data_IF_292058007795
#
_entry.id   IF_292058007795
#
_cell.length_a   1.000
_cell.length_b   1.000
_cell.length_c   1.000
_cell.angle_alpha   90.00
_cell.angle_beta   90.00
_cell.angle_gamma   90.00
#
_symmetry.space_group_name_H-M   'P 1'
#
loop_
_entity.id
_entity.type
_entity.pdbx_description
1 polymer ?
#
# COMPACT_ATOMS: atom_id res chain seq x y z
N UNK A 1 14.86 -7.89 13.93
CA UNK A 1 14.31 -8.26 12.79
C UNK A 1 13.37 -9.95 13.21
N UNK A 2 11.83 -9.77 12.66
CA UNK A 2 11.22 -10.65 12.90
C UNK A 2 10.52 -10.81 11.34
N UNK A 3 11.09 -11.70 10.59
CA UNK A 3 10.29 -11.40 9.69
C UNK A 3 8.94 -12.43 9.30
N UNK A 4 8.06 -12.26 9.56
CA UNK A 4 6.42 -13.16 8.58
C UNK A 4 6.53 -13.01 7.44
N UNK A 5 6.65 -14.58 7.04
CA UNK A 5 6.44 -15.48 5.86
C UNK A 5 5.04 -15.64 5.97
N UNK A 6 4.50 -14.63 5.03
CA UNK A 6 3.04 -14.73 4.47
C UNK A 6 3.26 -16.56 3.89
N UNK A 7 3.75 -17.41 4.04
CA UNK A 7 3.67 -18.54 3.05
C UNK A 7 2.62 -18.70 2.37
N UNK A 8 1.73 -18.73 1.44
CA UNK A 8 1.47 -19.85 0.64
C UNK A 8 1.56 -19.82 -0.85
N UNK A 9 1.99 -20.27 -1.93
CA UNK A 9 2.03 -20.00 -3.16
C UNK A 9 0.90 -21.04 -3.80
N UNK A 10 -0.49 -20.18 -3.80
CA UNK A 10 -1.24 -20.57 -5.12
C UNK A 10 -0.72 -19.98 -6.45
N UNK A 11 -0.73 -20.67 -7.31
CA UNK A 11 0.12 -20.45 -9.10
C UNK A 11 -1.15 -20.39 -9.50
N UNK A 12 -1.97 -19.40 -9.67
CA UNK A 12 -2.88 -18.80 -10.50
C UNK A 12 -2.87 -18.58 -11.86
N UNK A 13 -2.23 -19.49 -12.93
CA UNK A 13 -2.55 -19.02 -14.39
C UNK A 13 -3.62 -18.30 -14.57
N UNK A 14 -3.95 -16.90 -14.71
CA UNK A 14 -4.66 -16.28 -15.41
C UNK A 14 -4.72 -16.06 -17.42
N UNK A 15 -5.12 -16.43 -17.63
CA UNK A 15 -5.32 -16.14 -19.36
C UNK A 15 -5.94 -14.69 -19.48
N UNK A 16 -5.59 -13.68 -19.79
CA UNK A 16 -5.95 -12.74 -20.57
C UNK A 16 -5.99 -13.05 -21.95
N UNK A 17 -7.65 -12.96 -22.11
CA UNK A 17 -8.49 -12.50 -23.40
C UNK A 17 -8.81 -10.96 -23.36
N UNK A 18 -8.46 -10.10 -24.01
CA UNK A 18 -9.16 -8.89 -24.14
C UNK A 18 -8.27 -8.07 -25.62
N UNK A 19 -9.18 -7.71 -26.53
CA UNK A 19 -8.71 -6.83 -27.78
C UNK A 19 -8.35 -5.49 -27.56
N UNK A 20 -7.89 -4.48 -28.62
CA UNK A 20 -7.70 -2.76 -28.29
C UNK A 20 -9.23 -2.19 -27.94
N UNK A 21 -8.50 -1.78 -26.80
CA UNK A 21 -9.86 -0.96 -26.35
C UNK A 21 -9.89 -0.74 -24.29
N UNK A 22 -9.02 -0.11 -24.14
CA UNK A 22 -8.43 0.11 -22.59
C UNK A 22 -9.58 1.08 -21.68
N UNK A 23 -9.99 0.39 -21.34
CA UNK A 23 -11.36 0.58 -20.72
C UNK A 23 -10.99 -0.16 -19.21
N UNK A 24 -11.55 0.29 -18.03
CA UNK A 24 -11.25 -0.64 -16.20
C UNK A 24 -11.96 -1.91 -17.18
N UNK A 25 -12.52 -2.19 -17.73
CA UNK A 25 -13.00 -3.86 -18.11
C UNK A 25 -12.11 -4.74 -17.98
N UNK A 26 -10.87 -4.13 -18.44
CA UNK A 26 -9.48 -5.40 -18.36
C UNK A 26 -8.57 -5.13 -17.37
N UNK A 27 -9.33 -4.49 -16.37
CA UNK A 27 -8.14 -4.20 -14.79
C UNK A 27 -8.11 -5.64 -14.58
N UNK A 28 -7.80 -6.10 -13.71
CA UNK A 28 -7.70 -7.48 -13.09
C UNK A 28 -7.75 -6.64 -11.44
N UNK A 29 -8.84 -7.07 -10.86
CA UNK A 29 -8.93 -7.37 -9.22
C UNK A 29 -7.98 -8.11 -8.74
N UNK A 30 -7.66 -7.76 -7.50
CA UNK A 30 -6.55 -7.82 -6.51
C UNK A 30 -7.47 -8.22 -5.44
N UNK A 31 -7.96 -10.09 -5.75
CA UNK A 31 -8.65 -10.40 -4.12
C UNK A 31 -8.13 -10.82 -3.05
N UNK A 32 -6.95 -10.64 -3.15
CA UNK A 32 -5.86 -11.52 -2.00
C UNK A 32 -4.37 -10.93 -1.77
N UNK A 33 -3.84 -10.86 -1.01
CA UNK A 33 -2.54 -10.86 -0.46
C UNK A 33 -1.55 -11.38 -0.58
N UNK A 34 -1.72 -12.69 -1.70
CA UNK A 34 -0.59 -13.61 -2.02
C UNK A 34 0.18 -13.01 -2.88
N UNK A 35 1.39 -13.14 -3.02
CA UNK A 35 2.55 -12.40 -3.18
C UNK A 35 3.28 -11.08 -2.95
N UNK A 36 2.32 -10.42 -2.48
CA UNK A 36 2.82 -9.35 -1.67
C UNK A 36 3.92 -9.88 -0.81
N UNK A 37 4.96 -8.65 -0.38
CA UNK A 37 5.65 -8.37 0.65
C UNK A 37 6.04 -7.90 1.81
N UNK A 38 5.68 -8.58 2.64
CA UNK A 38 5.51 -7.35 4.31
C UNK A 38 6.97 -7.51 4.44
N UNK A 39 6.89 -5.32 4.83
CA UNK A 39 8.28 -5.12 5.30
C UNK A 39 8.02 -4.14 6.11
N UNK A 40 8.17 -4.49 7.62
CA UNK A 40 8.20 -3.65 9.09
C UNK A 40 9.73 -3.56 9.26
N UNK A 41 9.63 -2.46 9.96
CA UNK A 41 11.29 -2.41 10.47
C UNK A 41 11.04 -2.48 11.53
N UNK A 42 9.98 -1.75 12.43
CA UNK A 42 10.53 -2.31 13.98
C UNK A 42 8.57 -2.80 14.59
N UNK A 43 8.74 -3.11 15.50
CA UNK A 43 7.14 -3.77 16.61
C UNK A 43 6.32 -2.90 16.46
N UNK A 44 6.52 -2.08 16.11
CA UNK A 44 5.12 -1.13 16.57
C UNK A 44 4.35 -1.11 15.46
N UNK A 45 4.73 -1.69 14.15
CA UNK A 45 3.44 -1.48 13.25
C UNK A 45 3.11 -3.16 12.61
N UNK A 46 1.84 -3.04 12.29
CA UNK A 46 1.43 -4.30 12.01
C UNK A 46 0.69 -4.17 10.70
N UNK A 47 0.03 -5.52 9.95
CA UNK A 47 -0.28 -5.43 8.89
C UNK A 47 -1.23 -6.37 8.90
N UNK A 48 -2.71 -6.12 8.68
CA UNK A 48 -3.68 -7.15 8.47
C UNK A 48 -3.98 -7.08 7.14
N UNK A 49 -4.45 -8.46 6.54
CA UNK A 49 -5.29 -8.94 5.14
C UNK A 49 -6.29 -9.00 5.41
N UNK A 50 -7.29 -7.83 5.24
CA UNK A 50 -8.30 -7.54 5.18
C UNK A 50 -9.24 -8.81 3.72
N UNK A 51 -10.59 -8.84 3.91
CA UNK A 51 -10.61 -10.24 2.70
C UNK A 51 -12.43 -8.90 2.69
N UNK A 52 -12.41 -8.70 1.38
CA UNK A 52 -11.38 -7.80 -0.18
C UNK A 52 -10.88 -6.72 0.86
N UNK A 53 -9.40 -6.51 0.40
CA UNK A 53 -8.53 -5.54 0.95
C UNK A 53 -7.28 -5.64 1.64
N UNK A 54 -6.47 -4.37 1.78
CA UNK A 54 -5.67 -4.31 2.74
C UNK A 54 -5.66 -3.47 3.94
N UNK A 55 -5.30 -3.81 5.09
CA UNK A 55 -5.00 -2.63 6.21
C UNK A 55 -3.60 -2.73 6.71
N UNK A 56 -2.97 -1.35 6.87
CA UNK A 56 -2.03 -1.15 6.95
C UNK A 56 -2.34 -0.30 8.29
N UNK A 57 -1.34 -0.66 9.53
CA UNK A 57 -1.26 0.41 10.44
C UNK A 57 -0.17 0.47 10.41
N UNK A 58 0.71 2.10 10.79
CA UNK A 58 1.90 2.12 11.52
C UNK A 58 1.62 2.92 12.73
N UNK A 59 2.71 2.70 13.74
CA UNK A 59 2.33 3.34 15.09
C UNK A 59 1.49 2.57 15.72
N UNK A 60 2.17 2.86 17.17
CA UNK A 60 1.92 2.48 18.50
C UNK A 60 1.98 3.30 19.07
N UNK A 61 1.51 3.83 20.22
CA UNK A 61 1.89 4.61 21.37
C UNK A 61 2.75 4.41 22.32
N UNK A 62 4.07 3.08 22.11
CA UNK A 62 4.74 2.30 22.27
C UNK A 62 6.42 2.13 22.05
N UNK A 63 6.35 2.99 21.60
CA UNK A 63 7.63 3.55 21.10
C UNK A 63 8.56 4.96 22.11
N UNK A 64 8.98 4.62 22.75
CA UNK A 64 10.55 5.54 23.22
C UNK A 64 11.26 6.14 22.44
N UNK A 65 11.90 5.89 21.32
CA UNK A 65 12.53 6.23 20.65
C UNK A 65 11.98 7.22 18.84
N UNK A 66 13.14 8.34 18.65
CA UNK A 66 12.02 9.54 17.96
C UNK A 66 12.93 8.95 16.64
N UNK A 67 12.49 7.88 15.87
CA UNK A 67 12.64 7.04 14.97
C UNK A 67 11.73 7.01 13.83
N UNK A 68 12.39 7.49 12.53
CA UNK A 68 11.70 7.19 11.18
C UNK A 68 11.48 5.56 11.10
N UNK A 69 9.96 4.87 11.15
CA UNK A 69 9.55 4.26 10.77
C UNK A 69 8.81 3.88 9.80
N UNK A 70 8.96 2.82 8.83
CA UNK A 70 8.30 2.32 7.48
C UNK A 70 7.86 1.19 7.59
N UNK A 71 6.33 1.00 7.38
CA UNK A 71 5.83 -0.26 6.96
C UNK A 71 5.17 -0.20 5.70
N UNK A 72 5.64 -1.15 4.63
CA UNK A 72 5.70 -1.21 3.48
C UNK A 72 5.04 -2.93 3.41
N UNK A 73 4.13 -2.34 2.01
CA UNK A 73 3.80 -3.68 1.69
C UNK A 73 4.20 -3.35 0.28
N UNK A 74 4.86 -4.15 -0.11
CA UNK A 74 5.59 -4.38 -1.64
C UNK A 74 4.96 -5.50 -2.68
N UNK A 75 4.90 -5.33 -3.88
CA UNK A 75 4.25 -6.49 -5.29
C UNK A 75 5.26 -6.10 -6.61
N UNK A 76 5.67 -7.03 -6.53
CA UNK A 76 5.99 -7.23 -8.02
C UNK A 76 4.63 -7.29 -9.32
N UNK A 77 5.02 -6.29 -10.30
CA UNK A 77 4.10 -5.23 -11.65
C UNK A 77 3.63 -6.97 -12.40
N UNK A 78 2.61 -7.28 -12.55
CA UNK A 78 2.55 -8.23 -13.81
C UNK A 78 3.09 -7.93 -15.00
N UNK A 79 3.59 -8.84 -15.72
CA UNK A 79 4.01 -8.70 -17.09
C UNK A 79 2.22 -8.08 -17.96
N UNK A 80 2.39 -7.25 -18.42
CA UNK A 80 1.76 -6.90 -19.59
C UNK A 80 0.47 -5.86 -18.86
N UNK A 81 1.01 -5.46 -17.48
CA UNK A 81 0.13 -4.28 -17.02
C UNK A 81 1.38 -2.54 -17.00
N UNK A 82 0.14 -1.65 -17.22
CA UNK A 82 0.77 -0.43 -17.75
C UNK A 82 0.22 0.81 -16.23
N UNK A 83 -0.53 0.32 -15.70
CA UNK A 83 -1.24 0.90 -14.53
C UNK A 83 -1.82 0.09 -12.92
N UNK A 84 -1.40 0.85 -12.35
CA UNK A 84 -2.44 0.74 -10.74
C UNK A 84 -3.81 1.53 -10.45
N UNK A 85 -4.65 0.91 -9.86
CA UNK A 85 -5.93 1.70 -9.22
C UNK A 85 -5.81 1.03 -7.80
N UNK A 86 -6.26 1.99 -6.76
CA UNK A 86 -7.10 1.29 -5.78
C UNK A 86 -7.94 2.48 -4.71
N UNK A 87 -8.80 1.97 -4.09
CA UNK A 87 -9.64 3.15 -3.16
C UNK A 87 -8.20 2.51 -1.77
N UNK A 88 -8.60 3.68 -1.08
CA UNK A 88 -7.83 4.18 0.57
C UNK A 88 -8.80 5.15 1.12
N UNK A 89 -8.76 4.52 2.36
CA UNK A 89 -9.11 5.50 3.85
C UNK A 89 -7.86 5.37 4.70
N UNK A 90 -8.06 6.63 5.41
CA UNK A 90 -6.18 7.15 6.21
C UNK A 90 -7.44 7.21 6.95
N UNK A 91 -7.07 7.16 8.77
CA UNK A 91 -6.94 7.91 9.70
C UNK A 91 -5.95 8.00 10.36
N UNK A 92 -5.43 9.29 10.71
CA UNK A 92 -4.59 9.81 12.33
C UNK A 92 -4.63 10.13 13.36
N UNK A 93 -4.15 9.76 14.27
CA UNK A 93 -4.34 10.12 15.84
C UNK A 93 -3.37 11.15 16.65
N UNK A 94 -2.65 11.89 15.21
CA UNK A 94 -1.54 12.59 15.41
C UNK A 94 -2.63 14.07 15.40
N UNK A 95 -1.64 15.41 15.26
CA UNK A 95 -1.90 16.62 15.03
C UNK A 95 -2.27 17.24 13.55
N UNK A 96 -1.28 16.08 13.14
CA UNK A 96 -1.55 15.87 11.76
C UNK A 96 -0.76 15.05 10.80
N UNK A 97 -1.69 14.83 9.76
CA UNK A 97 -1.47 13.29 8.58
C UNK A 97 0.38 13.60 8.14
N UNK A 98 1.16 14.92 8.39
CA UNK A 98 1.95 14.93 8.03
C UNK A 98 3.11 14.16 8.77
N UNK A 99 2.84 14.10 10.02
CA UNK A 99 3.42 12.66 10.96
C UNK A 99 3.66 10.98 10.95
N UNK A 100 2.54 10.91 9.70
CA UNK A 100 2.20 9.44 9.55
C UNK A 100 1.92 9.37 8.11
N UNK A 101 2.59 9.97 6.94
CA UNK A 101 2.01 9.98 5.67
C UNK A 101 1.48 8.51 4.95
N UNK A 102 0.58 8.62 4.40
CA UNK A 102 0.28 7.28 3.52
C UNK A 102 1.22 7.65 2.01
N UNK A 103 1.94 6.79 1.35
CA UNK A 103 2.81 6.91 0.14
C UNK A 103 2.55 5.63 -0.51
N UNK A 104 2.54 5.99 -1.94
CA UNK A 104 2.98 5.07 -3.02
C UNK A 104 4.17 4.87 -3.67
N UNK A 105 5.15 3.73 -3.97
CA UNK A 105 6.44 3.92 -4.79
C UNK A 105 6.08 2.72 -5.95
N UNK A 106 6.70 3.19 -6.87
CA UNK A 106 7.10 3.09 -8.27
C UNK A 106 8.05 3.91 -8.79
N UNK A 107 9.22 3.17 -9.65
CA UNK A 107 10.20 3.25 -10.45
C UNK A 107 10.03 4.65 -11.65
N UNK A 108 8.70 4.17 -12.12
CA UNK A 108 8.56 5.39 -12.75
C UNK A 108 8.28 6.91 -12.31
N UNK A 109 7.46 7.21 -11.15
CA UNK A 109 7.03 8.23 -10.09
C UNK A 109 8.01 8.16 -8.85
N UNK A 110 8.87 7.38 -8.86
CA UNK A 110 9.27 7.32 -7.27
C UNK A 110 8.67 7.28 -6.02
N UNK A 111 8.77 7.70 -5.11
CA UNK A 111 7.41 7.68 -3.87
C UNK A 111 6.52 9.44 -4.04
N UNK A 112 5.58 8.97 -3.50
CA UNK A 112 4.45 10.37 -3.71
C UNK A 112 3.86 10.05 -2.96
N UNK A 113 3.19 10.72 -2.01
CA UNK A 113 2.36 11.04 -1.02
C UNK A 113 1.20 11.16 -1.33
N UNK A 114 0.58 9.88 -0.88
CA UNK A 114 -0.91 9.74 -1.16
C UNK A 114 -2.13 10.09 -0.74
N UNK A 115 -1.92 10.80 0.78
CA UNK A 115 -2.34 11.76 1.80
C UNK A 115 -2.10 13.09 1.47
N UNK A 116 -2.87 13.84 2.34
CA UNK A 116 -2.64 15.40 2.59
C UNK A 116 -2.31 15.72 3.81
N UNK A 117 -0.92 15.81 4.13
CA UNK A 117 -0.12 16.23 4.75
C UNK A 117 -0.63 17.66 5.79
N UNK A 118 -1.27 18.16 4.50
CA UNK A 118 -1.87 19.81 5.60
C UNK A 118 -3.51 19.46 5.81
N UNK A 119 -3.96 17.85 5.01
CA UNK A 119 -5.18 17.87 5.09
C UNK A 119 -6.06 17.96 6.85
N UNK A 120 -7.50 16.92 6.80
CA UNK A 120 -7.36 16.69 7.91
C UNK A 120 -7.42 15.19 8.14
N UNK A 121 -7.32 14.97 9.23
CA UNK A 121 -6.81 13.54 9.99
C UNK A 121 -7.77 12.13 9.42
N UNK A 122 -8.64 12.74 9.26
CA UNK A 122 -9.61 11.62 8.14
C UNK A 122 -9.56 11.92 7.12
N UNK A 123 -9.14 10.75 5.63
CA UNK A 123 -9.04 11.07 4.51
C UNK A 123 -9.37 9.97 3.77
N UNK A 124 -9.85 10.27 2.19
CA UNK A 124 -9.89 9.12 1.41
C UNK A 124 -10.10 9.30 0.11
N UNK A 125 -9.99 8.30 -0.75
CA UNK A 125 -10.24 8.71 -1.43
C UNK A 125 -9.27 7.43 -2.91
N UNK A 126 -9.53 7.34 -4.18
CA UNK A 126 -8.77 6.99 -5.01
C UNK A 126 -7.39 7.52 -6.04
N UNK A 127 -6.49 6.32 -5.81
CA UNK A 127 -5.24 6.39 -6.19
C UNK A 127 -5.22 5.78 -8.12
N UNK A 128 -4.34 6.16 -8.43
CA UNK A 128 -4.10 5.85 -10.18
C UNK A 128 -2.78 6.16 -10.32
N UNK A 129 -1.71 5.14 -10.11
CA UNK A 129 -0.39 5.82 -10.69
C UNK A 129 0.07 4.60 -12.02
N UNK A 130 0.70 5.20 -13.40
CA UNK A 130 1.39 4.59 -14.01
C UNK A 130 2.40 3.38 -13.53
N UNK A 131 2.60 2.29 -14.08
CA UNK A 131 3.99 1.63 -13.42
C UNK A 131 4.48 0.85 -14.71
N UNK A 132 5.75 0.54 -14.61
CA UNK A 132 6.19 -0.67 -15.03
C UNK A 132 6.08 -2.19 -15.07
N UNK A 133 5.54 -3.19 -16.42
CA UNK A 133 5.60 -4.36 -15.95
C UNK A 133 7.18 -5.42 -15.16
N UNK A 134 6.99 -6.03 -14.32
CA UNK A 134 8.26 -6.38 -13.25
C UNK A 134 8.98 -5.45 -12.21
N UNK A 135 8.41 -4.28 -12.40
CA UNK A 135 8.97 -3.49 -11.54
C UNK A 135 8.43 -3.77 -9.80
N UNK A 136 8.90 -3.36 -8.67
CA UNK A 136 8.23 -3.64 -7.29
C UNK A 136 7.59 -2.19 -7.26
N UNK A 137 6.12 -2.24 -7.56
CA UNK A 137 5.46 -1.23 -6.50
C UNK A 137 5.69 -1.26 -4.72
N UNK A 138 5.22 -0.51 -4.07
CA UNK A 138 4.97 -0.37 -2.48
C UNK A 138 4.17 0.50 -2.20
N UNK A 139 3.00 -0.26 -1.41
CA UNK A 139 2.44 1.16 -0.24
C UNK A 139 2.66 1.10 1.12
N UNK A 140 3.24 2.46 1.39
CA UNK A 140 3.84 2.37 2.60
C UNK A 140 3.11 3.65 3.44
N UNK A 141 3.20 3.45 4.51
CA UNK A 141 2.96 4.18 5.63
C UNK A 141 3.96 4.62 6.60
N UNK A 142 4.63 5.81 6.94
CA UNK A 142 5.88 6.00 7.48
C UNK A 142 5.80 7.47 8.45
N UNK A 143 6.16 6.68 9.42
CA UNK A 143 5.85 7.94 10.73
C UNK A 143 7.56 8.36 10.63
N UNK A 144 7.43 10.05 11.42
CA UNK A 144 8.35 10.87 10.90
C UNK A 144 9.45 11.08 12.78
N UNK A 145 8.49 10.78 13.41
CA UNK A 145 8.54 11.12 14.98
C UNK A 145 8.34 10.44 15.35
N UNK A 146 7.46 9.16 15.31
CA UNK A 146 7.30 7.41 16.05
C UNK A 146 6.46 7.61 17.61
N UNK A 147 6.17 8.69 17.79
CA UNK A 147 5.57 8.85 19.18
C UNK A 147 3.60 9.80 18.82
N UNK A 148 3.20 10.04 19.93
CA UNK A 148 1.98 10.92 19.94
C UNK A 148 0.90 10.74 19.00
N UNK A 149 0.77 9.37 18.35
CA UNK A 149 -0.22 8.79 17.62
C UNK A 149 0.00 7.84 16.59
N UNK A 150 -0.96 7.29 16.14
CA UNK A 150 -1.02 6.17 14.91
C UNK A 150 -1.23 6.66 14.22
N UNK A 151 -0.96 5.75 12.46
CA UNK A 151 -1.79 6.55 11.58
C UNK A 151 -2.25 4.81 10.81
N UNK A 152 -3.95 4.73 10.12
CA UNK A 152 -4.17 3.16 9.68
C UNK A 152 -4.86 4.05 8.68
N UNK A 153 -4.16 2.87 7.64
CA UNK A 153 -4.33 3.25 6.03
C UNK A 153 -5.45 1.59 5.67
N UNK A 154 -6.35 1.72 4.69
CA UNK A 154 -7.17 0.98 4.53
C UNK A 154 -7.07 0.65 2.95
N UNK A 155 -6.77 -0.13 2.17
CA UNK A 155 -6.88 -0.22 0.78
C UNK A 155 -7.80 -1.16 0.24
N UNK A 156 -8.54 -0.80 -0.25
CA UNK A 156 -9.44 -1.87 -1.19
C UNK A 156 -9.72 -1.56 -2.70
N UNK A 157 -10.64 -2.12 -2.96
CA UNK A 157 -10.84 -2.36 -4.58
C UNK A 157 -9.11 -2.29 -5.22
N UNK A 158 -8.52 -2.76 -5.30
CA UNK A 158 -7.25 -2.99 -5.73
C UNK A 158 -7.15 -3.42 -7.33
N UNK A 159 -6.36 -2.62 -8.64
CA UNK A 159 -7.01 -3.27 -9.61
C UNK A 159 -5.30 -2.95 -10.36
N UNK A 160 -5.02 -3.92 -11.25
CA UNK A 160 -3.60 -4.11 -12.28
C UNK A 160 -4.44 -3.63 -13.36
N UNK A 161 -4.02 -2.73 -14.14
CA UNK A 161 -4.78 -2.14 -15.61
C UNK A 161 -4.02 -2.83 -16.54
N UNK A 162 -4.02 -3.05 -17.64
CA UNK A 162 -2.84 -3.20 -18.97
C UNK A 162 -2.62 -1.54 -19.63
#
# INVERSE_FOLDING_TARGET
MKTFLISSIILTTIMAFGGPGVGLDDCQSVESLTGWLVSANEGNSWIESLDPGLCMKVSSDDSTDSGQLDIEISRVVPQGISSVSFDWSYSSEDESPFFDPFLFSSSINGEVVVSDNNGANDQSGSFSSPVAPGETIGLIVRTTDDIFGSAEVNVTNFFFCP
#
